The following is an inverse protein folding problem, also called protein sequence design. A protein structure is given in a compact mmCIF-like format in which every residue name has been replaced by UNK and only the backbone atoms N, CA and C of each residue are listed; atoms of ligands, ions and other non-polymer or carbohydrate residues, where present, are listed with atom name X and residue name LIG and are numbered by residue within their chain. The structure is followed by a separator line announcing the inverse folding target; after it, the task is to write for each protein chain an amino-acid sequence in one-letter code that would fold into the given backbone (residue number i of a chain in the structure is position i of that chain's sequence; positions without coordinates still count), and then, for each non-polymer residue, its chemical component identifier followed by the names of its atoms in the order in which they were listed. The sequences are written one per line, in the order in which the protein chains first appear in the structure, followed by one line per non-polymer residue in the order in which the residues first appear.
data_IF_305286935240
#
_entry.id   IF_305286935240
#
_cell.length_a   1.000
_cell.length_b   1.000
_cell.length_c   1.000
_cell.angle_alpha   90.00
_cell.angle_beta   90.00
_cell.angle_gamma   90.00
#
_symmetry.space_group_name_H-M   'P 1'
#
loop_
_entity.id
_entity.type
_entity.pdbx_description
1 polymer ?
#
# COMPACT_ATOMS: atom_id res chain seq x y z
N UNK A 1 16.26 6.34 36.69
CA UNK A 1 15.23 6.12 36.38
C UNK A 1 15.39 5.25 34.79
N UNK A 2 14.79 4.18 35.39
CA UNK A 2 14.19 3.04 34.38
C UNK A 2 13.29 3.63 33.19
N UNK A 3 13.86 3.86 32.23
CA UNK A 3 13.06 4.51 31.36
C UNK A 3 12.26 2.68 31.10
N UNK A 4 10.78 2.37 31.15
CA UNK A 4 10.15 1.44 30.95
C UNK A 4 10.22 1.79 29.55
N UNK A 5 11.00 0.15 28.63
CA UNK A 5 11.13 0.49 27.04
C UNK A 5 9.69 -0.39 27.17
N UNK A 6 9.15 0.21 25.69
CA UNK A 6 8.22 -0.52 24.76
C UNK A 6 8.90 -1.79 24.67
N UNK A 7 8.26 -3.16 24.08
CA UNK A 7 8.40 -4.35 23.44
C UNK A 7 7.78 -4.30 22.68
N UNK A 8 8.33 -5.40 21.53
CA UNK A 8 7.37 -5.80 19.77
C UNK A 8 6.68 -6.89 20.43
N UNK A 9 5.51 -7.27 19.53
CA UNK A 9 4.90 -8.71 19.88
C UNK A 9 6.00 -9.80 18.93
N UNK A 10 6.46 -8.66 18.01
CA UNK A 10 6.88 -9.84 17.05
C UNK A 10 8.11 -9.43 16.46
N UNK A 11 9.08 -10.12 16.33
CA UNK A 11 10.49 -9.25 15.71
C UNK A 11 10.05 -9.31 14.86
N UNK A 12 9.85 -9.79 13.19
CA UNK A 12 9.82 -9.14 12.54
C UNK A 12 9.29 -7.35 12.35
N UNK A 13 8.66 -6.96 13.24
CA UNK A 13 8.63 -5.63 13.27
C UNK A 13 9.81 -4.71 13.13
N UNK A 14 10.59 -5.11 13.90
CA UNK A 14 12.06 -4.49 13.92
C UNK A 14 12.69 -4.54 12.87
N UNK A 15 12.51 -5.96 12.19
CA UNK A 15 13.26 -5.81 10.72
C UNK A 15 12.20 -5.13 9.66
N UNK A 16 11.16 -4.61 9.73
CA UNK A 16 10.52 -3.96 8.49
C UNK A 16 10.98 -2.66 9.05
N UNK A 17 10.68 -2.34 10.36
CA UNK A 17 11.09 -0.81 10.56
C UNK A 17 12.36 -0.24 10.27
N UNK A 18 13.45 -1.02 10.22
CA UNK A 18 14.87 -0.82 9.61
C UNK A 18 14.79 -1.04 8.26
N UNK A 19 14.30 -2.01 7.80
CA UNK A 19 13.65 -1.69 6.48
C UNK A 19 13.34 -0.82 5.42
N UNK A 20 12.53 -0.38 6.23
CA UNK A 20 11.41 1.10 5.68
C UNK A 20 12.21 2.47 5.88
N UNK A 21 13.09 2.21 7.07
CA UNK A 21 13.57 3.71 7.51
C UNK A 21 14.76 4.03 7.20
N UNK A 22 15.63 2.85 6.31
CA UNK A 22 16.70 3.16 6.03
C UNK A 22 17.71 3.25 7.03
N UNK A 23 17.78 2.17 7.96
CA UNK A 23 18.11 2.82 9.27
C UNK A 23 18.49 3.79 9.77
N UNK A 24 17.66 5.02 9.32
CA UNK A 24 17.86 6.51 9.89
C UNK A 24 17.20 6.24 11.20
N UNK A 25 18.20 6.64 12.33
CA UNK A 25 17.87 7.23 13.76
C UNK A 25 16.41 8.42 13.73
N UNK A 26 16.58 9.06 13.41
CA UNK A 26 15.53 10.03 13.11
C UNK A 26 14.19 9.63 12.62
N UNK A 27 13.95 8.67 11.39
CA UNK A 27 13.00 7.96 11.06
C UNK A 27 12.26 7.17 11.68
N UNK A 28 13.17 6.69 12.34
CA UNK A 28 13.01 5.26 13.64
C UNK A 28 12.38 5.87 14.80
N UNK A 29 13.08 6.93 14.88
CA UNK A 29 12.64 7.72 16.09
C UNK A 29 10.62 7.89 16.01
N UNK A 30 10.65 8.39 15.26
CA UNK A 30 9.15 9.12 14.83
C UNK A 30 8.13 8.07 14.17
N UNK A 31 8.27 7.16 13.82
CA UNK A 31 7.74 5.91 13.62
C UNK A 31 7.33 5.21 14.95
N UNK A 32 8.46 4.82 16.14
CA UNK A 32 8.60 4.53 17.37
C UNK A 32 7.33 5.28 17.80
N UNK A 33 7.76 6.28 17.98
CA UNK A 33 6.99 7.55 19.07
C UNK A 33 5.57 7.65 18.26
N UNK A 34 5.05 7.06 17.40
CA UNK A 34 3.61 7.33 16.56
C UNK A 34 3.21 5.93 16.87
N UNK A 35 3.85 5.11 16.61
CA UNK A 35 3.38 3.53 17.33
C UNK A 35 3.52 3.85 18.72
N UNK A 36 4.13 3.92 19.71
CA UNK A 36 4.06 3.79 20.87
C UNK A 36 2.69 4.57 21.62
N UNK A 37 2.48 5.80 20.84
CA UNK A 37 1.44 6.61 21.22
C UNK A 37 0.05 5.49 21.53
N UNK A 38 -0.30 4.29 20.35
CA UNK A 38 -0.88 3.76 19.71
C UNK A 38 -1.49 2.49 20.79
N UNK A 39 -0.04 2.21 21.43
CA UNK A 39 -0.11 0.98 22.42
C UNK A 39 -0.68 1.19 23.43
N UNK A 40 -1.51 -0.49 24.03
CA UNK A 40 -2.08 -0.49 25.23
C UNK A 40 -0.88 -0.18 26.42
N UNK A 41 -1.58 -0.19 27.57
CA UNK A 41 -1.04 0.02 28.78
C UNK A 41 0.45 -0.79 29.36
N UNK A 42 -0.42 -2.32 28.66
CA UNK A 42 1.03 -3.60 29.07
C UNK A 42 2.63 -2.76 27.92
N UNK A 43 2.47 -1.90 27.42
CA UNK A 43 3.72 -1.39 26.31
C UNK A 43 4.42 -2.22 25.45
N UNK A 44 3.42 -3.43 24.75
CA UNK A 44 3.82 -4.12 23.56
C UNK A 44 3.32 -3.42 22.77
N UNK A 45 4.29 -2.64 21.58
CA UNK A 45 3.57 -2.62 20.21
C UNK A 45 3.48 -3.71 19.46
N UNK A 46 2.29 -4.07 19.36
CA UNK A 46 1.76 -4.76 18.54
C UNK A 46 2.01 -4.89 16.86
N UNK A 47 1.54 -5.40 15.61
CA UNK A 47 2.17 -5.48 14.62
C UNK A 47 0.93 -3.99 14.15
N UNK A 48 -0.57 -3.78 14.46
CA UNK A 48 -1.13 -3.32 14.27
C UNK A 48 -0.66 -1.38 14.99
N UNK A 49 -0.28 -1.27 15.80
CA UNK A 49 0.22 -0.40 16.52
C UNK A 49 1.63 0.48 15.80
N UNK A 50 2.21 -0.28 15.34
CA UNK A 50 3.73 -0.10 14.26
C UNK A 50 2.83 0.12 12.70
N UNK A 51 2.06 -0.10 12.48
CA UNK A 51 1.21 -0.19 10.91
C UNK A 51 1.07 1.42 11.11
N UNK A 52 0.12 1.89 12.17
CA UNK A 52 -0.72 2.80 12.40
C UNK A 52 0.11 3.81 12.50
N UNK A 53 1.42 3.92 13.47
CA UNK A 53 2.20 4.51 13.74
C UNK A 53 3.12 4.92 12.44
N UNK A 54 3.19 4.01 11.42
CA UNK A 54 3.78 4.24 10.15
C UNK A 54 2.85 5.32 9.42
N UNK A 55 1.72 4.64 8.84
CA UNK A 55 0.45 5.38 8.15
C UNK A 55 0.19 6.97 8.95
N UNK A 56 0.40 7.68 10.07
CA UNK A 56 -0.02 8.53 10.54
C UNK A 56 1.55 9.42 10.29
N UNK A 57 2.49 8.69 10.45
CA UNK A 57 3.67 9.44 10.49
C UNK A 57 4.63 9.97 9.04
N UNK A 58 3.92 9.17 7.84
CA UNK A 58 4.34 9.23 6.46
C UNK A 58 3.13 10.20 6.11
N UNK A 59 2.01 10.25 6.18
CA UNK A 59 0.63 10.23 5.77
C UNK A 59 -0.39 10.78 5.57
N UNK A 60 -0.34 11.43 6.99
CA UNK A 60 -1.33 12.22 7.25
C UNK A 60 -0.44 13.71 7.54
N UNK A 61 -1.63 14.40 7.10
CA UNK A 61 -1.42 15.78 7.11
C UNK A 61 -0.61 17.01 8.00
N UNK A 62 -1.15 15.96 9.69
CA UNK A 62 -0.02 16.33 10.51
C UNK A 62 0.79 15.49 11.36
N UNK A 63 1.30 14.71 10.27
CA UNK A 63 2.73 13.39 10.75
C UNK A 63 3.51 13.99 10.29
N UNK A 64 4.87 13.94 11.16
CA UNK A 64 5.85 14.46 11.32
C UNK A 64 6.85 14.14 10.27
N UNK A 65 7.00 13.13 9.73
CA UNK A 65 7.64 12.39 7.93
C UNK A 65 7.12 13.10 7.12
N UNK A 66 5.98 12.97 7.16
CA UNK A 66 4.86 14.01 5.94
C UNK A 66 5.54 14.97 5.52
N UNK A 67 5.54 16.04 6.93
CA UNK A 67 5.91 17.45 7.53
C UNK A 67 6.92 17.59 6.88
N UNK A 68 8.47 16.77 7.02
CA UNK A 68 9.80 16.94 6.34
C UNK A 68 9.40 16.47 5.10
N UNK A 69 8.74 15.68 4.76
CA UNK A 69 9.28 15.12 3.35
C UNK A 69 8.45 16.10 2.20
N UNK A 70 7.43 16.58 3.11
CA UNK A 70 6.63 18.15 2.25
C UNK A 70 7.49 19.06 1.87
N UNK A 71 8.37 19.26 3.16
CA UNK A 71 9.03 20.88 2.87
C UNK A 71 10.14 19.72 2.26
N UNK A 72 11.12 19.19 2.54
CA UNK A 72 12.53 18.44 1.65
C UNK A 72 12.17 18.94 0.24
N UNK A 73 10.37 18.07 -0.39
CA UNK A 73 10.62 18.00 -1.80
C UNK A 73 9.83 19.66 -2.25
N UNK A 74 9.08 20.88 -0.94
CA UNK A 74 8.94 22.24 -1.63
C UNK A 74 10.34 22.67 -1.89
N UNK A 75 11.21 22.32 -1.10
CA UNK A 75 12.76 22.91 -1.51
C UNK A 75 13.68 22.52 -2.46
N UNK A 76 13.22 21.36 -2.89
CA UNK A 76 13.59 20.92 -4.25
C UNK A 76 12.75 21.82 -5.10
N UNK A 77 11.50 21.94 -5.28
CA UNK A 77 10.56 23.00 -6.48
C UNK A 77 11.33 24.05 -6.18
N UNK A 78 11.08 24.60 -5.31
CA UNK A 78 11.82 26.36 -5.35
C UNK A 78 13.34 26.34 -5.82
N UNK A 79 13.94 25.45 -5.87
CA UNK A 79 15.14 25.20 -6.72
C UNK A 79 15.56 24.83 -8.04
N UNK A 80 14.41 23.81 -8.45
CA UNK A 80 14.28 23.04 -9.64
C UNK A 80 12.73 22.63 -10.05
N UNK A 81 11.60 23.71 -10.29
CA UNK A 81 10.22 23.26 -10.35
C UNK A 81 10.17 22.49 -11.39
N UNK A 82 10.98 22.05 -12.71
CA UNK A 82 10.54 20.87 -13.61
C UNK A 82 11.05 19.88 -13.37
N UNK A 83 12.17 19.64 -12.44
CA UNK A 83 12.61 18.26 -11.68
C UNK A 83 11.41 17.44 -10.71
N UNK A 84 10.29 18.07 -10.67
CA UNK A 84 8.97 17.78 -10.04
C UNK A 84 8.67 16.52 -10.63
N UNK A 85 8.16 16.55 -11.77
CA UNK A 85 7.20 15.32 -12.45
C UNK A 85 8.41 14.70 -12.98
N UNK A 86 9.86 14.64 -12.87
CA UNK A 86 10.55 13.62 -13.19
C UNK A 86 10.61 12.75 -11.77
N UNK A 87 10.65 13.31 -10.89
CA UNK A 87 10.84 12.28 -9.45
C UNK A 87 9.33 11.49 -9.27
N UNK A 88 8.16 12.54 -9.81
CA UNK A 88 6.91 11.90 -9.51
C UNK A 88 6.90 10.48 -10.52
N UNK A 89 7.85 10.77 -12.11
CA UNK A 89 7.62 9.43 -12.96
C UNK A 89 8.66 8.71 -12.26
N UNK A 90 9.45 8.49 -11.81
CA UNK A 90 10.64 7.43 -11.42
C UNK A 90 9.92 7.37 -10.07
N UNK A 91 9.60 7.77 -9.00
CA UNK A 91 8.66 7.05 -7.74
C UNK A 91 8.08 6.37 -8.32
N UNK A 92 7.14 6.33 -9.57
CA UNK A 92 6.21 5.32 -10.15
C UNK A 92 6.39 4.56 -10.89
N UNK A 93 8.01 3.94 -11.28
CA UNK A 93 8.22 2.87 -11.81
C UNK A 93 9.33 3.05 -12.87
N UNK A 94 8.91 4.41 -13.77
CA UNK A 94 9.96 4.45 -14.79
C UNK A 94 11.44 4.93 -14.65
N UNK A 95 11.93 4.39 -15.15
CA UNK A 95 13.62 4.17 -14.61
C UNK A 95 14.58 4.72 -15.75
N UNK A 96 14.21 4.47 -17.17
CA UNK A 96 14.87 4.95 -18.05
C UNK A 96 14.52 6.51 -18.58
N UNK A 97 15.66 7.51 -19.59
CA UNK A 97 14.96 8.65 -19.76
C UNK A 97 13.97 8.74 -20.69
N UNK A 98 13.47 7.25 -21.49
CA UNK A 98 12.49 7.14 -22.81
C UNK A 98 11.65 6.78 -22.19
N UNK A 99 11.29 5.91 -20.93
CA UNK A 99 9.81 6.02 -20.17
C UNK A 99 9.31 7.36 -19.50
N UNK A 100 10.81 7.57 -18.86
CA UNK A 100 10.15 9.10 -18.34
C UNK A 100 9.26 10.05 -19.55
N UNK A 101 10.04 10.19 -20.10
CA UNK A 101 9.82 11.18 -21.11
C UNK A 101 8.39 10.24 -22.19
N UNK A 102 8.24 9.36 -21.82
CA UNK A 102 6.74 9.00 -22.61
C UNK A 102 5.55 9.42 -21.47
N UNK A 103 5.73 9.15 -20.31
CA UNK A 103 5.10 9.29 -19.31
C UNK A 103 4.68 10.75 -18.94
N UNK A 104 5.41 11.67 -19.27
CA UNK A 104 5.37 13.05 -19.26
C UNK A 104 4.99 13.42 -20.74
N UNK A 105 4.98 12.63 -21.31
CA UNK A 105 4.82 13.42 -22.64
C UNK A 105 5.75 14.67 -23.24
N UNK A 106 7.02 14.68 -23.06
CA UNK A 106 8.06 15.82 -22.78
C UNK A 106 9.00 15.23 -23.96
N UNK A 107 10.14 15.68 -24.55
CA UNK A 107 11.23 14.87 -25.53
C UNK A 107 12.64 14.99 -24.18
N UNK A 108 13.02 13.27 -25.34
CA UNK A 108 13.90 12.70 -23.88
C UNK A 108 15.48 13.98 -23.32
N UNK A 109 15.90 14.81 -24.38
CA UNK A 109 16.76 15.55 -24.27
C UNK A 109 16.39 16.62 -23.37
N UNK A 110 14.76 16.84 -22.71
CA UNK A 110 14.28 17.48 -21.15
C UNK A 110 14.72 16.69 -20.56
N UNK A 111 14.32 15.62 -20.36
CA UNK A 111 14.56 14.64 -19.36
C UNK A 111 15.67 14.52 -19.20
N UNK A 112 16.69 14.04 -19.51
CA UNK A 112 18.25 13.82 -19.64
C UNK A 112 18.57 14.90 -19.04
N UNK A 113 17.99 16.58 -19.14
CA UNK A 113 18.75 17.50 -18.51
C UNK A 113 18.37 17.41 -16.98
N UNK A 114 17.11 17.13 -16.70
CA UNK A 114 16.37 17.11 -15.68
C UNK A 114 16.98 16.03 -15.03
N UNK A 115 17.26 14.99 -15.16
CA UNK A 115 17.89 13.82 -14.87
C UNK A 115 19.30 14.48 -14.36
N UNK A 116 20.39 14.92 -14.95
CA UNK A 116 21.54 15.20 -15.17
C UNK A 116 21.63 16.63 -13.84
N UNK A 117 20.76 17.13 -13.86
CA UNK A 117 20.60 18.28 -12.78
C UNK A 117 19.98 17.76 -11.36
N UNK A 118 19.15 16.79 -11.41
CA UNK A 118 18.79 15.89 -9.58
C UNK A 118 19.39 14.90 -9.49
N UNK A 119 20.82 14.73 -10.16
CA UNK A 119 22.20 13.59 -9.80
C UNK A 119 22.74 14.52 -9.07
N UNK A 120 23.05 15.93 -9.81
CA UNK A 120 23.69 16.73 -8.96
C UNK A 120 23.46 17.15 -7.70
N UNK A 121 22.29 17.10 -7.69
CA UNK A 121 21.73 17.71 -6.73
C UNK A 121 21.78 16.29 -5.61
N UNK A 122 21.68 15.15 -5.80
CA UNK A 122 22.02 13.64 -4.77
C UNK A 122 20.66 13.50 -5.00
N UNK A 123 19.37 13.96 -5.40
CA UNK A 123 17.86 13.29 -5.47
C UNK A 123 17.82 12.23 -6.13
N UNK A 124 18.08 12.37 -7.21
CA UNK A 124 18.60 10.61 -8.17
C UNK A 124 19.91 9.89 -7.90
N UNK A 125 20.20 8.52 -8.71
CA UNK A 125 20.91 7.97 -8.94
C UNK A 125 21.34 7.53 -10.14
N UNK A 126 22.06 7.40 -11.28
CA UNK A 126 22.05 6.49 -12.02
C UNK A 126 22.35 5.16 -11.60
N UNK A 127 21.89 3.95 -11.66
CA UNK A 127 22.78 3.14 -11.09
C UNK A 127 22.43 1.69 -12.47
N UNK A 128 23.21 0.98 -12.94
CA UNK A 128 23.46 -0.13 -13.81
C UNK A 128 23.54 0.66 -15.07
N UNK A 129 23.66 1.89 -15.71
CA UNK A 129 23.76 2.54 -16.79
C UNK A 129 22.70 2.42 -17.41
N UNK A 130 22.18 4.41 -17.48
CA UNK A 130 20.79 4.42 -18.13
C UNK A 130 19.71 4.54 -17.41
N UNK A 131 19.74 3.52 -15.72
CA UNK A 131 18.83 3.91 -14.89
C UNK A 131 18.87 4.84 -14.04
N UNK A 132 17.64 5.13 -14.23
CA UNK A 132 17.64 6.41 -12.28
C UNK A 132 16.50 5.91 -11.35
N UNK A 133 17.13 6.30 -10.26
CA UNK A 133 16.53 5.91 -9.16
C UNK A 133 16.06 7.29 -7.96
N UNK A 134 15.16 7.55 -7.35
CA UNK A 134 15.25 8.02 -6.24
C UNK A 134 16.40 7.88 -5.42
N UNK A 135 17.01 8.59 -4.80
CA UNK A 135 18.50 8.63 -4.14
C UNK A 135 17.83 7.72 -2.68
N UNK A 136 16.95 8.85 -1.94
CA UNK A 136 16.51 8.39 -0.50
C UNK A 136 15.67 7.29 -0.71
N UNK A 137 15.10 6.18 -0.29
CA UNK A 137 14.73 5.13 -0.62
C UNK A 137 13.13 5.37 0.31
N UNK A 138 13.24 6.08 1.62
CA UNK A 138 12.11 6.35 2.31
C UNK A 138 11.34 7.85 1.37
N UNK A 139 12.53 8.30 1.31
CA UNK A 139 11.41 10.20 0.21
C UNK A 139 11.07 9.10 -0.45
N UNK A 140 11.72 8.15 -1.54
CA UNK A 140 11.18 7.60 -2.59
C UNK A 140 9.31 6.74 -2.26
N UNK A 141 9.78 6.02 -1.02
CA UNK A 141 8.26 5.66 -0.87
C UNK A 141 6.84 6.22 -0.01
N UNK A 142 7.70 7.68 0.49
CA UNK A 142 6.78 9.25 0.71
C UNK A 142 6.12 9.04 -0.30
N UNK A 143 7.13 9.89 -1.73
CA UNK A 143 6.72 10.38 -3.28
C UNK A 143 5.67 9.47 -3.24
N UNK A 144 5.60 7.58 -3.25
CA UNK A 144 4.72 6.97 -3.97
C UNK A 144 3.23 7.30 -3.46
N UNK A 145 3.49 6.98 -1.93
CA UNK A 145 2.07 7.13 -1.21
C UNK A 145 1.55 8.77 -0.89
N UNK A 146 2.17 10.04 -1.44
CA UNK A 146 2.07 11.10 -0.87
C UNK A 146 1.32 11.47 -2.55
N UNK A 147 1.94 11.52 -3.63
CA UNK A 147 1.98 12.09 -5.26
C UNK A 147 1.98 11.36 -6.19
N UNK A 148 2.18 10.32 -6.05
CA UNK A 148 1.97 9.16 -7.57
C UNK A 148 0.45 8.54 -7.34
N UNK A 149 -0.22 7.97 -8.26
CA UNK A 149 -1.00 7.05 -8.20
C UNK A 149 -1.15 6.08 -7.35
N UNK A 150 -0.11 5.92 -7.25
CA UNK A 150 -0.12 4.90 -5.50
C UNK A 150 -0.50 5.37 -4.33
N UNK A 151 -0.57 6.80 -4.06
CA UNK A 151 -1.33 7.33 -3.07
C UNK A 151 -2.66 6.68 -2.02
N UNK A 152 -3.59 6.17 -3.76
CA UNK A 152 -4.54 5.71 -3.58
C UNK A 152 -4.30 4.07 -2.69
N UNK A 153 -3.56 3.78 -2.78
CA UNK A 153 -3.02 2.30 -2.03
C UNK A 153 -1.79 2.46 -0.99
N UNK A 154 -1.25 3.17 -0.05
CA UNK A 154 -0.12 3.64 0.18
C UNK A 154 -0.39 2.26 1.77
N UNK A 155 -1.75 2.25 2.16
CA UNK A 155 -1.62 1.15 3.28
C UNK A 155 -1.65 0.13 2.62
N UNK A 156 -1.95 -1.06 1.64
CA UNK A 156 -1.38 -2.50 0.93
C UNK A 156 0.12 -2.43 0.74
N UNK A 157 0.75 -0.83 0.59
CA UNK A 157 2.37 -1.44 -0.01
C UNK A 157 3.15 -1.00 1.51
N UNK A 158 2.88 -0.90 2.53
CA UNK A 158 3.13 -0.51 3.89
C UNK A 158 3.03 -2.09 4.62
N UNK A 159 1.98 -2.86 4.29
CA UNK A 159 2.03 -3.57 5.19
C UNK A 159 0.77 -4.79 4.74
N UNK A 160 0.29 -4.39 3.71
CA UNK A 160 0.33 -5.99 2.88
C UNK A 160 1.14 -7.31 2.42
N UNK A 161 0.57 -7.95 2.59
CA UNK A 161 1.38 -9.35 2.08
C UNK A 161 1.80 -9.23 0.75
N UNK A 162 2.17 -9.93 0.03
CA UNK A 162 3.06 -9.85 -0.97
C UNK A 162 1.79 -9.96 -2.11
N UNK A 163 0.87 -11.13 -1.71
CA UNK A 163 -0.50 -10.88 -2.65
C UNK A 163 -1.55 -9.97 -2.44
N UNK A 164 -1.60 -9.48 -1.54
CA UNK A 164 -2.47 -8.14 -1.06
C UNK A 164 -1.79 -6.87 -1.79
N UNK A 165 -0.62 -6.71 -1.76
CA UNK A 165 0.30 -5.61 -2.86
C UNK A 165 0.00 -5.86 -3.98
N UNK A 166 0.32 -6.73 -4.45
CA UNK A 166 0.29 -7.21 -6.03
C UNK A 166 -1.62 -6.77 -6.59
N UNK A 167 -2.49 -7.43 -5.74
CA UNK A 167 -3.88 -6.81 -5.85
C UNK A 167 -4.05 -5.77 -5.43
N UNK A 168 -3.59 -4.83 -4.85
CA UNK A 168 -3.80 -3.35 -4.97
C UNK A 168 -3.03 -2.67 -5.98
N UNK A 169 -2.18 -2.93 -5.83
CA UNK A 169 -1.52 -2.79 -7.87
C UNK A 169 -2.73 -3.08 -9.12
N UNK A 170 -2.70 -4.46 -9.09
CA UNK A 170 -4.45 -4.47 -10.09
C UNK A 170 -5.40 -3.93 -9.86
N UNK A 171 -5.56 -3.98 -8.69
CA UNK A 171 -6.93 -2.66 -8.94
C UNK A 171 -6.77 -1.17 -9.03
N UNK A 172 -5.70 -0.40 -8.73
CA UNK A 172 -5.06 0.68 -9.39
C UNK A 172 -5.27 0.52 -11.42
N UNK A 173 -4.58 -0.11 -11.69
CA UNK A 173 -4.22 -0.54 -13.26
C UNK A 173 -5.77 -0.56 -13.60
N UNK A 174 -6.82 -1.58 -13.00
CA UNK A 174 -8.59 -0.77 -13.51
C UNK A 174 -8.98 0.35 -12.87
N UNK A 175 -8.53 1.15 -12.94
CA UNK A 175 -9.19 2.13 -11.98
C UNK A 175 -9.86 2.63 -11.22
N UNK A 176 -9.62 1.79 -9.91
CA UNK A 176 -10.43 1.89 -8.99
C UNK A 176 -9.83 3.01 -8.01
N UNK A 177 -10.76 3.74 -7.23
CA UNK A 177 -10.38 4.64 -6.87
C UNK A 177 -9.52 5.12 -5.88
N UNK A 178 -9.61 4.10 -4.51
CA UNK A 178 -9.08 4.17 -3.48
C UNK A 178 -8.97 1.82 -2.84
N UNK A 179 -7.91 2.04 -2.37
CA UNK A 179 -7.53 0.24 -1.74
C UNK A 179 -6.53 1.17 -0.50
N UNK A 180 -7.55 0.48 0.35
CA UNK A 180 -6.76 0.63 2.03
C UNK A 180 -7.01 -1.08 2.23
N UNK A 181 -6.16 -1.24 3.62
CA UNK A 181 -6.33 -2.40 4.17
C UNK A 181 -7.28 -2.20 5.06
N UNK A 182 -8.25 -3.06 5.30
CA UNK A 182 -9.17 -2.88 6.01
C UNK A 182 -9.09 -2.77 7.17
N UNK A 183 -10.47 -2.03 7.75
CA UNK A 183 -9.64 -1.35 9.42
C UNK A 183 -9.99 -2.64 10.60
N UNK A 184 -8.82 -2.09 10.86
CA UNK A 184 -8.59 -3.36 12.61
C UNK A 184 -8.10 -5.03 11.93
N UNK A 185 -7.23 -5.35 12.46
CA UNK A 185 -6.46 -6.79 12.53
C UNK A 185 -7.57 -7.91 13.21
N UNK A 186 -8.80 -7.24 12.99
CA UNK A 186 -10.00 -7.90 13.66
C UNK A 186 -11.39 -8.00 12.40
N UNK A 187 -10.78 -7.17 11.18
CA UNK A 187 -11.99 -7.06 10.37
C UNK A 187 -11.81 -8.81 9.29
N UNK A 188 -13.07 -9.31 8.41
CA UNK A 188 -12.52 -10.23 8.57
C UNK A 188 -12.42 -10.35 6.59
N UNK A 189 -11.84 -9.42 6.37
CA UNK A 189 -11.51 -8.87 5.09
C UNK A 189 -9.85 -8.29 4.75
N UNK A 190 -9.22 -8.53 3.92
CA UNK A 190 -8.02 -7.53 4.05
C UNK A 190 -7.67 -6.45 3.56
N UNK A 191 -8.52 -6.09 2.26
CA UNK A 191 -8.98 -5.12 1.71
C UNK A 191 -10.16 -4.32 1.47
N UNK A 192 -10.15 -3.18 1.35
CA UNK A 192 -11.49 -2.41 0.97
C UNK A 192 -10.74 -1.76 -0.11
N UNK A 193 -11.71 -1.35 -1.19
CA UNK A 193 -11.57 -0.70 -2.82
C UNK A 193 -12.97 0.57 -2.29
N UNK A 194 -12.85 1.34 -3.12
CA UNK A 194 -13.80 2.22 -3.16
C UNK A 194 -13.59 3.07 -4.83
N UNK A 195 -14.86 2.99 -5.06
CA UNK A 195 -15.18 3.81 -6.44
C UNK A 195 -16.34 4.35 -6.87
N UNK A 196 -16.38 5.37 -7.83
CA UNK A 196 -17.88 5.57 -8.00
C UNK A 196 -19.02 5.93 -6.96
N UNK A 197 -18.33 6.41 -5.96
CA UNK A 197 -19.34 6.81 -4.50
C UNK A 197 -19.87 5.32 -3.92
N UNK A 198 -19.06 3.95 -4.37
CA UNK A 198 -19.38 2.81 -4.27
C UNK A 198 -18.22 2.13 -3.25
N UNK A 199 -18.54 0.98 -1.81
CA UNK A 199 -17.42 0.47 -1.59
C UNK A 199 -17.53 -1.21 -1.21
N UNK A 200 -16.42 -1.95 -1.36
CA UNK A 200 -16.21 -3.36 -1.19
C UNK A 200 -15.19 -4.00 -0.70
N UNK A 201 -15.35 -4.81 0.37
CA UNK A 201 -14.53 -5.56 1.18
C UNK A 201 -14.06 -5.79 0.41
N UNK A 202 -12.75 -7.09 0.52
CA UNK A 202 -12.02 -7.80 0.01
C UNK A 202 -11.06 -8.73 0.73
N UNK A 203 -11.23 -9.95 0.86
CA UNK A 203 -10.54 -10.92 1.32
C UNK A 203 -9.79 -11.98 0.61
N UNK A 204 -8.82 -11.89 0.51
CA UNK A 204 -7.64 -12.22 -0.15
C UNK A 204 -7.10 -13.25 -0.23
N UNK A 205 -6.96 -14.01 -1.08
CA UNK A 205 -6.15 -15.84 -0.70
C UNK A 205 -5.38 -16.00 -1.88
N UNK A 206 -3.83 -16.63 -1.38
CA UNK A 206 -3.36 -17.14 -2.38
C UNK A 206 -3.92 -18.48 -2.16
N UNK A 207 -3.90 -19.60 -3.76
CA UNK A 207 -4.04 -20.71 -3.97
C UNK A 207 -3.72 -21.84 -4.55
N UNK A 208 -3.15 -22.69 -4.62
CA UNK A 208 -2.51 -23.33 -5.94
C UNK A 208 -3.47 -24.22 -6.65
N UNK A 209 -4.67 -24.73 -5.79
CA UNK A 209 -5.86 -24.95 -6.68
C UNK A 209 -6.93 -24.66 -6.55
N UNK A 210 -7.85 -24.90 -7.93
CA UNK A 210 -9.04 -23.94 -7.80
C UNK A 210 -10.01 -24.72 -6.74
N UNK A 211 -10.11 -24.57 -5.87
CA UNK A 211 -11.37 -24.89 -4.38
C UNK A 211 -10.87 -24.34 -2.76
N UNK A 212 -11.63 -23.44 -2.83
CA UNK A 212 -11.36 -22.69 -1.00
C UNK A 212 -12.53 -22.72 -0.79
N UNK A 213 -12.33 -23.23 1.01
CA UNK A 213 -13.65 -22.94 1.86
C UNK A 213 -13.16 -22.27 3.24
N UNK A 214 -14.26 -21.81 3.45
CA UNK A 214 -14.63 -21.17 4.53
C UNK A 214 -15.14 -21.55 5.72
N UNK A 215 -14.90 -21.46 6.52
CA UNK A 215 -15.77 -22.13 8.05
C UNK A 215 -17.35 -21.02 7.72
N UNK A 216 -18.17 -21.84 8.25
CA UNK A 216 -19.57 -20.85 8.63
C UNK A 216 -19.60 -19.75 9.53
N UNK A 217 -18.28 -19.43 10.32
CA UNK A 217 -18.47 -18.60 11.78
C UNK A 217 -17.80 -17.53 10.24
N UNK A 218 -16.13 -17.82 9.86
CA UNK A 218 -15.88 -16.63 9.02
C UNK A 218 -16.68 -16.50 8.07
N UNK A 219 -17.64 -16.92 6.93
CA UNK A 219 -18.47 -16.40 6.21
C UNK A 219 -19.30 -15.03 6.87
N UNK A 220 -20.15 -16.26 7.57
CA UNK A 220 -21.18 -15.15 8.69
C UNK A 220 -20.37 -14.13 9.37
N UNK A 221 -19.49 -13.89 9.97
CA UNK A 221 -18.38 -12.41 10.10
C UNK A 221 -18.16 -11.77 9.02
N UNK A 222 -17.83 -12.27 7.71
CA UNK A 222 -17.68 -11.34 6.57
C UNK A 222 -19.15 -10.80 6.36
N UNK A 223 -20.11 -11.24 6.19
CA UNK A 223 -21.78 -10.66 5.56
C UNK A 223 -21.97 -9.74 6.73
N UNK A 224 -21.82 -10.26 7.99
CA UNK A 224 -22.32 -8.89 9.10
C UNK A 224 -21.37 -7.95 8.81
N UNK A 225 -19.87 -7.91 8.28
CA UNK A 225 -19.17 -6.55 8.17
C UNK A 225 -19.70 -5.35 7.49
N UNK A 226 -20.07 -6.25 6.18
CA UNK A 226 -20.63 -5.65 5.22
C UNK A 226 -21.92 -5.03 5.48
N UNK A 227 -22.89 -5.68 6.03
CA UNK A 227 -23.94 -5.22 6.68
C UNK A 227 -23.49 -3.75 7.68
N UNK A 228 -22.82 -3.97 8.46
CA UNK A 228 -22.66 -3.01 9.76
C UNK A 228 -22.16 -2.02 8.94
N UNK A 229 -21.09 -1.66 8.33
CA UNK A 229 -20.44 -0.52 7.51
C UNK A 229 -20.88 -0.31 6.19
N UNK A 230 -22.26 -0.33 5.90
CA UNK A 230 -23.02 -0.15 4.47
C UNK A 230 -21.80 0.09 3.13
N UNK A 231 -21.52 -1.12 3.33
CA UNK A 231 -20.57 -1.67 2.50
C UNK A 231 -21.44 -1.97 1.25
N UNK A 232 -21.56 -1.82 -0.55
CA UNK A 232 -22.00 -2.44 -1.65
C UNK A 232 -22.21 -3.72 -1.41
N UNK A 233 -20.59 -4.00 -1.24
CA UNK A 233 -20.33 -5.46 -1.25
C UNK A 233 -19.45 -6.49 -0.50
N UNK A 234 -19.63 -7.58 -0.23
CA UNK A 234 -18.26 -7.91 0.11
C UNK A 234 -17.55 -9.66 -1.02
N UNK A 235 -16.28 -9.43 -1.03
CA UNK A 235 -16.21 -10.17 -2.09
C UNK A 235 -14.51 -11.43 -1.51
N UNK A 236 -14.69 -12.23 -2.08
CA UNK A 236 -13.18 -13.08 -1.86
C UNK A 236 -12.51 -12.84 -3.31
N UNK A 237 -10.93 -12.58 -2.88
CA UNK A 237 -10.49 -12.31 -4.41
C UNK A 237 -9.53 -13.90 -4.17
N UNK A 238 -9.18 -14.33 -5.18
CA UNK A 238 -8.51 -16.05 -5.18
C UNK A 238 -7.72 -15.55 -6.36
N UNK A 239 -5.72 -15.46 -5.70
CA UNK A 239 -5.20 -15.40 -6.77
C UNK A 239 -4.54 -16.76 -6.86
N UNK A 240 -4.18 -17.18 -8.22
CA UNK A 240 -3.98 -18.36 -8.89
C UNK A 240 -2.84 -18.11 -10.26
N UNK A 241 -1.86 -18.80 -9.69
CA UNK A 241 -0.73 -18.00 -10.68
C UNK A 241 -0.67 -16.42 -10.16
N UNK A 242 -0.95 -15.53 -12.04
CA UNK A 242 -0.65 -14.70 -11.83
C UNK A 242 -2.05 -13.70 -12.18
N UNK A 243 -3.12 -14.45 -11.52
CA UNK A 243 -4.60 -13.97 -12.54
C UNK A 243 -5.58 -14.17 -11.01
N UNK A 244 -6.03 -12.82 -10.87
CA UNK A 244 -7.31 -12.59 -9.72
C UNK A 244 -8.09 -12.91 -10.33
N UNK A 245 -8.93 -13.36 -10.09
CA UNK A 245 -10.59 -13.91 -9.44
C UNK A 245 -11.38 -13.40 -8.41
N UNK A 246 -12.33 -12.99 -8.88
CA UNK A 246 -13.26 -12.14 -7.43
C UNK A 246 -14.68 -13.05 -7.72
N UNK A 247 -14.93 -13.60 -6.40
CA UNK A 247 -16.47 -14.04 -5.88
C UNK A 247 -16.94 -13.02 -4.83
N UNK A 248 -18.25 -12.69 -5.44
CA UNK A 248 -19.29 -12.19 -4.78
C UNK A 248 -19.51 -12.79 -3.29
N UNK A 249 -19.84 -12.38 -1.98
CA UNK A 249 -20.01 -13.49 -1.19
C UNK A 249 -21.31 -14.80 -1.03
N UNK A 250 -22.38 -13.77 -1.92
CA UNK A 250 -24.11 -14.34 -2.21
C UNK A 250 -23.30 -15.52 -3.30
N UNK A 251 -22.64 -14.96 -3.77
CA UNK A 251 -22.86 -16.48 -5.04
C UNK A 251 -21.88 -17.84 -4.57
N UNK A 252 -21.24 -17.96 -3.27
CA UNK A 252 -20.69 -19.04 -3.00
C UNK A 252 -21.34 -20.03 -2.67
N UNK A 253 -21.28 -21.67 -2.83
CA UNK A 253 -21.81 -22.39 -2.51
C UNK A 253 -21.79 -22.92 -1.13
N UNK A 254 -23.17 -23.39 -0.48
CA UNK A 254 -23.01 -23.79 0.58
C UNK A 254 -22.87 -25.26 0.72
N UNK A 255 -22.30 -25.37 1.72
CA UNK A 255 -21.46 -27.08 2.42
C UNK A 255 -22.36 -27.28 3.52
N UNK A 256 -21.96 -28.47 3.96
CA UNK A 256 -22.62 -28.88 5.72
C UNK A 256 -21.57 -28.27 6.60
N UNK A 257 -20.21 -27.24 6.05
CA UNK A 257 -19.39 -27.13 7.40
C UNK A 257 -19.32 -25.28 7.02
N UNK A 258 -19.93 -25.01 6.33
CA UNK A 258 -19.63 -23.54 5.71
C UNK A 258 -19.63 -23.29 4.70
N UNK A 259 -19.17 -22.42 3.70
CA UNK A 259 -18.80 -22.09 2.75
C UNK A 259 -18.04 -22.22 1.18
N UNK A 260 -18.04 -22.47 0.28
CA UNK A 260 -17.16 -22.83 -0.78
C UNK A 260 -17.22 -22.10 -2.18
N UNK A 261 -16.17 -22.10 -2.46
CA UNK A 261 -15.16 -21.30 -4.22
C UNK A 261 -15.03 -22.73 -4.76
N UNK A 262 -15.88 -23.30 -5.60
CA UNK A 262 -15.62 -24.46 -6.74
C UNK A 262 -15.50 -23.85 -7.93
N UNK A 263 -15.38 -24.99 -9.45
CA UNK A 263 -15.39 -24.52 -10.75
C UNK A 263 -17.05 -23.88 -11.16
N UNK A 264 -17.73 -24.58 -10.30
CA UNK A 264 -19.31 -23.67 -11.07
C UNK A 264 -19.76 -22.37 -9.39
N UNK A 265 -18.84 -21.75 -8.94
CA UNK A 265 -19.15 -19.98 -8.41
C UNK A 265 -18.59 -19.47 -9.46
N UNK A 266 -19.61 -18.54 -9.88
CA UNK A 266 -19.36 -17.51 -10.91
C UNK A 266 -18.47 -15.93 -10.26
N UNK A 267 -17.43 -16.08 -11.01
CA UNK A 267 -16.46 -14.77 -10.96
C UNK A 267 -16.12 -13.89 -11.72
N UNK A 268 -15.57 -12.90 -11.82
CA UNK A 268 -15.15 -11.81 -12.25
C UNK A 268 -14.01 -11.50 -12.11
N UNK A 269 -13.01 -11.12 -13.36
CA UNK A 269 -11.44 -10.96 -13.21
C UNK A 269 -11.75 -9.36 -13.55
N UNK A 270 -12.53 -8.65 -13.97
CA UNK A 270 -12.37 -7.18 -13.47
C UNK A 270 -13.37 -6.85 -12.48
N UNK A 271 -12.55 -6.25 -11.64
CA UNK A 271 -12.98 -5.43 -10.48
C UNK A 271 -13.82 -4.39 -10.36
N UNK A 272 -14.06 -4.09 -11.31
CA UNK A 272 -14.81 -2.45 -11.40
C UNK A 272 -16.11 -3.67 -11.08
N UNK A 273 -16.80 -4.15 -11.46
CA UNK A 273 -18.14 -5.29 -11.84
C UNK A 273 -18.76 -5.75 -10.51
N UNK A 274 -17.84 -5.84 -9.23
CA UNK A 274 -17.89 -5.00 -7.88
C UNK A 274 -18.59 -3.95 -7.15
N UNK A 275 -18.22 -2.67 -8.42
CA UNK A 275 -18.40 -1.83 -7.89
C UNK A 275 -19.80 -1.36 -8.39
#
# INVERSE_FOLDING_TARGET
MSQEGFSFEKPEIIKELLDLSDCNPYYIREILQAAATRASEDKIITEDDFRHGVQDTFFSESGTLNGYFAQYFRDYQQDYPQGRDVMISLAEGNTTIEEVAQDLKIPVSVVKKHLEELEYWNAVKNRNIDKYYINNPVFNFWLRGALTRYKNVAGPFLVGSQVERKLALFLLEHGVDLVYQAFQSRGPFDLLMEGGGSSVAIQVKKVDRFYYHFSKATYERMQWYVEQYGRKAGAVCLLSGDIFRFYRLQEMSKTKSGYSINRKTSYTENPLVLL
#
